data_IF_002890486330
#
_entry.id   IF_002890486330
#
_cell.length_a   1.000
_cell.length_b   1.000
_cell.length_c   1.000
_cell.angle_alpha   90.00
_cell.angle_beta   90.00
_cell.angle_gamma   90.00
#
_symmetry.space_group_name_H-M   'P 1'
#
loop_
_entity.id
_entity.type
_entity.pdbx_description
1 polymer ?
#
# COMPACT_ATOMS: atom_id res chain seq x y z
N UNK A 1 -23.61 -3.02 18.11
CA UNK A 1 -23.02 -1.62 19.26
C UNK A 1 -21.84 -0.85 17.78
N UNK A 2 -22.16 0.69 17.54
CA UNK A 2 -21.78 1.20 16.67
C UNK A 2 -20.08 1.44 16.61
N UNK A 3 -19.45 1.57 16.26
CA UNK A 3 -17.82 2.00 16.86
C UNK A 3 -17.32 2.56 15.25
N UNK A 4 -15.86 3.46 15.10
CA UNK A 4 -15.50 3.57 14.15
C UNK A 4 -14.43 2.33 13.68
N UNK A 5 -14.35 1.88 12.70
CA UNK A 5 -14.03 1.02 12.04
C UNK A 5 -13.12 1.65 10.57
N UNK A 6 -12.24 0.58 10.18
CA UNK A 6 -11.54 1.08 9.51
C UNK A 6 -12.38 1.00 8.08
N UNK A 7 -12.28 1.82 6.81
CA UNK A 7 -12.81 2.74 5.98
C UNK A 7 -12.00 1.83 4.87
N UNK A 8 -10.93 2.42 4.87
CA UNK A 8 -10.15 2.24 3.95
C UNK A 8 -8.38 2.80 4.63
N UNK A 9 -7.65 2.43 3.87
CA UNK A 9 -5.89 2.73 4.79
C UNK A 9 -5.27 2.39 3.40
N UNK A 10 -4.41 3.10 3.27
CA UNK A 10 -2.38 2.91 2.42
C UNK A 10 -1.67 3.62 3.83
N UNK A 11 -0.85 2.92 4.10
CA UNK A 11 0.08 3.53 5.15
C UNK A 11 0.81 4.08 4.05
N UNK A 12 1.61 5.40 5.26
CA UNK A 12 2.68 6.29 4.79
C UNK A 12 3.75 5.71 4.70
N UNK A 13 5.21 5.25 3.84
CA UNK A 13 6.19 4.86 4.11
C UNK A 13 7.43 6.02 4.35
N UNK A 14 8.43 5.83 5.18
CA UNK A 14 9.84 6.36 5.43
C UNK A 14 10.54 7.34 4.21
N UNK A 15 9.87 8.36 4.00
CA UNK A 15 10.97 9.02 3.31
C UNK A 15 12.01 9.95 3.95
N UNK A 16 12.31 10.08 5.18
CA UNK A 16 13.16 10.24 5.91
C UNK A 16 14.58 10.50 5.54
N UNK A 17 14.87 9.63 4.57
CA UNK A 17 16.30 9.70 3.75
C UNK A 17 16.26 10.74 2.76
N UNK A 18 15.19 11.03 1.92
CA UNK A 18 14.48 11.83 0.61
C UNK A 18 13.51 12.24 0.88
N UNK A 19 13.28 13.30 1.53
CA UNK A 19 12.06 13.83 1.97
C UNK A 19 11.60 15.18 1.26
N UNK A 20 10.56 15.16 0.55
CA UNK A 20 9.53 16.20 0.16
C UNK A 20 9.88 17.62 0.38
N UNK A 21 10.56 18.51 0.01
CA UNK A 21 10.66 19.85 0.53
C UNK A 21 10.25 20.85 -0.34
N UNK A 22 8.46 20.97 -0.05
CA UNK A 22 7.27 21.99 -0.68
C UNK A 22 7.50 23.57 -0.25
N UNK A 23 7.27 24.66 -1.11
CA UNK A 23 7.25 25.75 -0.50
C UNK A 23 5.51 26.16 -0.50
N UNK A 24 5.01 25.18 -0.66
CA UNK A 24 3.29 25.62 -0.73
C UNK A 24 3.03 23.56 -1.04
N UNK A 25 2.15 23.17 -0.78
CA UNK A 25 1.09 22.50 -1.11
C UNK A 25 -0.49 22.49 -0.86
N UNK A 26 -0.74 21.78 -2.22
CA UNK A 26 -2.23 21.84 -2.53
C UNK A 26 -2.52 19.95 -2.88
N UNK A 27 -2.92 19.20 -2.13
CA UNK A 27 -2.95 18.07 -2.83
C UNK A 27 -4.67 17.26 -2.60
N UNK A 28 -5.03 16.92 -3.68
CA UNK A 28 -6.29 15.73 -3.54
C UNK A 28 -6.34 14.77 -3.24
N UNK A 29 -6.68 13.99 -2.48
CA UNK A 29 -6.65 12.43 -2.49
C UNK A 29 -8.06 11.75 -2.61
N UNK A 30 -8.70 10.88 -3.24
CA UNK A 30 -9.74 10.51 -3.43
C UNK A 30 -9.93 8.98 -2.70
N UNK A 31 -10.22 8.41 -2.16
CA UNK A 31 -10.60 7.22 -1.40
C UNK A 31 -11.61 6.52 -1.62
N UNK A 32 -12.15 5.29 -1.81
CA UNK A 32 -13.75 4.29 -1.93
C UNK A 32 -13.68 3.84 -0.48
N UNK A 33 -13.94 4.23 0.51
CA UNK A 33 -14.20 3.60 1.75
C UNK A 33 -15.34 1.71 1.15
N UNK A 34 -14.33 1.23 1.92
CA UNK A 34 -15.52 -0.05 1.98
C UNK A 34 -16.89 -0.60 3.28
N UNK A 35 -17.04 0.61 3.98
CA UNK A 35 -17.92 0.43 4.93
C UNK A 35 -18.84 1.84 4.23
N UNK A 36 -20.19 1.80 5.28
CA UNK A 36 -21.11 2.81 4.92
C UNK A 36 -21.33 3.08 6.44
N UNK A 37 -21.61 4.36 6.50
CA UNK A 37 -21.88 5.09 7.67
C UNK A 37 -22.22 6.23 8.04
N UNK A 38 -22.29 6.89 9.25
CA UNK A 38 -22.49 8.38 9.56
C UNK A 38 -21.79 9.33 9.74
N UNK A 39 -20.84 9.16 10.04
CA UNK A 39 -19.42 9.67 10.01
C UNK A 39 -18.12 9.50 9.87
N UNK A 40 -17.23 10.34 9.55
CA UNK A 40 -16.32 10.18 9.19
C UNK A 40 -14.83 10.56 10.09
N UNK A 41 -13.84 10.25 9.90
CA UNK A 41 -12.07 10.66 10.66
C UNK A 41 -11.10 10.69 9.61
N UNK A 42 -10.30 11.42 9.40
CA UNK A 42 -9.28 10.97 8.43
C UNK A 42 -8.02 10.64 9.43
N UNK A 43 -7.19 9.56 8.92
CA UNK A 43 -6.05 9.13 9.62
C UNK A 43 -4.70 9.90 8.86
N UNK A 44 -3.51 10.71 10.16
CA UNK A 44 -2.91 11.41 9.23
C UNK A 44 -2.02 11.48 9.81
N UNK A 45 -0.38 11.41 9.01
CA UNK A 45 0.58 11.23 9.91
C UNK A 45 1.86 11.99 9.76
N UNK A 46 2.59 12.21 10.87
CA UNK A 46 3.86 13.04 10.19
C UNK A 46 4.85 11.81 11.56
N UNK A 47 5.13 10.56 11.44
CA UNK A 47 5.38 9.63 12.16
C UNK A 47 7.43 9.77 11.62
N UNK A 48 7.97 9.80 10.24
CA UNK A 48 9.23 9.80 9.85
C UNK A 48 9.67 11.86 10.09
N UNK A 49 8.69 12.67 9.82
CA UNK A 49 9.17 14.24 9.64
C UNK A 49 10.10 14.44 10.74
N UNK A 50 10.70 15.80 10.54
CA UNK A 50 11.95 16.53 11.29
C UNK A 50 11.25 17.53 12.40
N UNK A 51 9.97 18.02 12.21
CA UNK A 51 9.63 18.61 12.28
C UNK A 51 7.81 18.80 12.20
N UNK A 52 7.39 19.64 12.99
CA UNK A 52 5.75 19.54 12.96
C UNK A 52 4.92 19.91 11.84
N UNK A 53 4.24 19.23 10.98
CA UNK A 53 3.54 19.58 9.73
C UNK A 53 2.38 20.49 10.49
N UNK A 54 1.75 21.39 8.96
CA UNK A 54 1.12 22.16 9.44
C UNK A 54 0.14 22.17 8.13
N UNK A 55 -1.01 21.65 8.08
CA UNK A 55 -2.52 21.69 7.30
C UNK A 55 -3.20 23.35 7.43
N UNK A 56 -3.48 24.44 6.84
CA UNK A 56 -3.87 25.17 6.80
C UNK A 56 -5.74 25.11 6.38
N UNK A 57 -5.70 24.04 5.71
CA UNK A 57 -7.32 23.91 5.54
C UNK A 57 -6.83 22.25 4.89
N UNK A 58 -8.40 21.68 5.35
CA UNK A 58 -8.19 20.10 5.01
C UNK A 58 -10.00 20.31 4.20
N UNK A 59 -10.50 19.95 3.12
CA UNK A 59 -12.15 19.79 3.10
C UNK A 59 -12.22 18.13 2.56
N UNK A 60 -13.53 17.54 3.07
CA UNK A 60 -13.73 16.33 2.51
C UNK A 60 -15.28 16.49 1.44
N UNK A 61 -15.22 15.88 0.14
CA UNK A 61 -16.55 15.98 -0.55
C UNK A 61 -16.86 14.59 -0.96
N UNK A 62 -17.44 14.81 -1.63
CA UNK A 62 -18.54 13.40 -2.50
C UNK A 62 -18.04 13.88 -3.67
N UNK A 63 -17.70 15.40 -4.05
CA UNK A 63 -17.73 15.92 -5.77
C UNK A 63 -15.94 16.16 -5.86
N UNK A 64 -15.56 15.41 -6.56
CA UNK A 64 -14.21 15.94 -7.52
C UNK A 64 -13.52 17.59 -7.54
N UNK A 65 -14.51 18.73 -7.51
CA UNK A 65 -14.31 19.44 -8.26
C UNK A 65 -14.87 20.26 -6.56
N UNK A 66 -15.31 19.69 -5.66
CA UNK A 66 -15.41 20.56 -3.89
C UNK A 66 -16.36 21.27 -4.37
N UNK A 67 -17.59 21.58 -4.91
CA UNK A 67 -18.79 22.30 -5.07
C UNK A 67 -19.47 22.33 -3.60
N UNK A 68 -19.74 20.95 -2.82
CA UNK A 68 -20.03 20.83 -1.69
C UNK A 68 -19.00 20.46 -0.91
N UNK A 69 -18.18 20.91 0.25
CA UNK A 69 -17.10 20.85 0.62
C UNK A 69 -17.29 20.69 2.18
N UNK A 70 -17.04 20.02 2.96
CA UNK A 70 -16.85 20.07 4.33
C UNK A 70 -15.63 20.21 5.25
N UNK A 71 -15.49 21.15 5.99
CA UNK A 71 -14.23 21.48 6.70
C UNK A 71 -13.84 20.26 7.71
N UNK A 72 -13.30 19.83 8.00
CA UNK A 72 -11.98 18.64 8.45
C UNK A 72 -11.44 19.50 9.92
N UNK A 73 -11.56 19.53 10.88
CA UNK A 73 -11.41 20.31 12.04
C UNK A 73 -10.16 19.08 12.53
N UNK A 74 -9.27 19.41 13.68
CA UNK A 74 -9.17 18.75 14.45
C UNK A 74 -8.13 19.31 16.09
N UNK A 75 -9.07 18.84 17.28
CA UNK A 75 -9.18 19.57 18.00
C UNK A 75 -10.08 21.01 18.20
N UNK A 76 -11.15 20.68 17.15
CA UNK A 76 -12.00 21.85 16.98
C UNK A 76 -11.39 23.05 15.64
N UNK A 77 -10.22 23.04 15.53
CA UNK A 77 -9.75 24.15 15.09
C UNK A 77 -9.51 23.65 13.17
N UNK A 78 -9.89 24.26 12.43
CA UNK A 78 -9.44 24.37 11.12
C UNK A 78 -8.02 23.89 10.89
N UNK A 79 -7.13 24.75 10.85
CA UNK A 79 -5.68 24.57 11.15
C UNK A 79 -5.22 23.06 11.55
N UNK A 80 -4.83 22.02 11.24
CA UNK A 80 -4.40 20.78 11.58
C UNK A 80 -2.68 20.77 11.73
N UNK A 81 -2.10 20.30 12.98
CA UNK A 81 -1.04 20.28 13.02
C UNK A 81 -0.56 18.96 13.45
N UNK A 82 0.14 18.26 12.88
CA UNK A 82 0.68 16.68 13.19
C UNK A 82 2.10 17.37 13.71
N UNK A 83 2.19 16.67 14.98
CA UNK A 83 3.63 16.59 15.65
C UNK A 83 4.38 15.46 15.09
N UNK A 84 5.58 16.50 15.34
CA UNK A 84 6.84 15.30 15.01
C UNK A 84 6.98 13.59 15.82
N UNK A 85 6.50 13.16 14.67
CA UNK A 85 6.96 11.46 15.08
C UNK A 85 5.41 10.91 15.97
N UNK A 86 4.18 11.74 15.00
CA UNK A 86 3.08 11.48 15.61
C UNK A 86 2.04 10.62 14.79
N UNK A 87 1.26 10.54 14.67
CA UNK A 87 -0.09 10.10 14.11
C UNK A 87 -1.28 10.52 14.69
N UNK A 88 -2.35 11.14 13.82
CA UNK A 88 -3.71 11.86 14.47
C UNK A 88 -4.97 11.00 14.08
N UNK A 89 -5.89 11.41 14.67
CA UNK A 89 -7.10 11.11 14.22
C UNK A 89 -7.78 12.97 14.22
N UNK A 90 -8.42 13.03 13.11
CA UNK A 90 -9.36 14.22 13.07
C UNK A 90 -10.60 14.18 14.07
N UNK A 91 -11.32 15.39 14.26
CA UNK A 91 -12.08 15.32 14.82
C UNK A 91 -13.88 14.68 13.98
N UNK A 92 -14.59 13.80 14.51
CA UNK A 92 -15.45 13.20 13.82
C UNK A 92 -16.09 14.43 12.93
N UNK A 93 -16.28 13.86 11.60
CA UNK A 93 -17.07 14.51 10.37
C UNK A 93 -18.64 14.31 10.58
N UNK A 94 -19.23 14.83 10.70
CA UNK A 94 -21.12 13.89 9.98
C UNK A 94 -21.03 14.25 9.12
N UNK A 95 -21.18 13.21 8.22
CA UNK A 95 -21.38 12.96 6.81
C UNK A 95 -21.82 11.73 6.18
N UNK A 96 -23.18 10.90 5.93
CA UNK A 96 -23.12 9.78 5.46
C UNK A 96 -22.42 9.28 4.06
N UNK A 97 -21.74 8.03 4.80
CA UNK A 97 -20.57 7.63 3.48
C UNK A 97 -21.48 6.11 3.25
N UNK A 98 -21.54 6.11 1.60
CA UNK A 98 -21.47 4.52 1.27
C UNK A 98 -20.65 3.75 1.00
N UNK A 99 -20.26 2.63 1.38
CA UNK A 99 -19.52 1.55 0.73
C UNK A 99 -19.19 1.81 -0.81
N UNK A 100 -18.31 1.58 -1.24
CA UNK A 100 -17.79 2.20 -2.90
C UNK A 100 -18.05 3.01 -3.21
N UNK A 101 -18.38 4.56 -2.48
CA UNK A 101 -18.80 5.55 -3.19
C UNK A 101 -17.56 6.51 -2.72
N UNK A 102 -16.82 6.71 -3.86
CA UNK A 102 -15.60 7.73 -3.47
C UNK A 102 -15.83 9.05 -3.16
N UNK A 103 -14.31 9.27 -1.77
CA UNK A 103 -14.34 10.42 -0.95
C UNK A 103 -13.36 11.06 -1.86
N UNK A 104 -13.19 12.20 -1.45
CA UNK A 104 -12.23 13.23 -2.08
C UNK A 104 -12.10 14.42 -0.73
N UNK A 105 -10.13 14.26 -0.81
CA UNK A 105 -9.55 14.86 0.35
C UNK A 105 -9.07 15.89 0.07
N UNK A 106 -9.33 17.29 -0.02
CA UNK A 106 -8.19 18.41 -0.37
C UNK A 106 -7.56 18.76 0.99
N UNK A 107 -6.06 18.74 1.08
CA UNK A 107 -5.11 18.80 1.94
C UNK A 107 -4.42 20.26 1.42
N UNK A 108 -4.68 21.46 2.38
CA UNK A 108 -3.63 22.27 1.50
C UNK A 108 -2.86 23.42 3.07
N UNK A 109 -1.47 23.54 2.56
CA UNK A 109 -0.51 24.22 3.09
C UNK A 109 -0.13 25.29 2.92
N UNK A 110 -0.34 26.55 3.20
CA UNK A 110 0.56 27.83 2.55
C UNK A 110 1.98 27.82 2.85
N UNK A 111 3.10 27.10 3.82
CA UNK A 111 4.53 27.18 4.25
C UNK A 111 4.88 26.76 3.77
N UNK A 112 6.40 26.78 3.60
CA UNK A 112 7.34 25.63 3.36
C UNK A 112 7.87 24.94 4.26
N UNK A 113 7.36 23.20 4.20
CA UNK A 113 7.63 22.26 5.19
C UNK A 113 8.23 21.24 4.45
N UNK A 114 8.78 20.20 4.89
CA UNK A 114 9.39 19.02 4.49
C UNK A 114 8.15 18.03 5.29
N UNK A 115 8.19 17.34 3.64
CA UNK A 115 7.04 15.77 4.23
C UNK A 115 8.49 14.49 3.71
N UNK A 116 8.04 13.75 5.09
CA UNK A 116 8.47 12.63 5.11
C UNK A 116 7.62 11.06 5.13
N UNK A 117 6.61 11.56 5.48
CA UNK A 117 5.48 10.72 5.24
C UNK A 117 4.86 10.44 4.04
N UNK A 118 5.21 10.11 2.73
CA UNK A 118 4.47 9.51 1.70
C UNK A 118 3.97 8.48 1.62
N UNK A 119 2.57 8.57 0.47
CA UNK A 119 2.01 7.41 0.33
C UNK A 119 1.83 7.46 -1.52
N UNK A 120 1.82 6.29 -1.75
CA UNK A 120 2.05 5.96 -3.45
C UNK A 120 1.11 4.67 -4.20
N UNK A 121 0.63 5.18 -4.86
CA UNK A 121 0.04 4.27 -6.17
C UNK A 121 0.28 4.80 -7.57
N UNK A 122 -0.15 3.31 -8.22
CA UNK A 122 0.22 3.59 -9.94
C UNK A 122 -1.01 3.59 -9.99
N UNK A 123 -2.12 2.24 -9.58
CA UNK A 123 -3.85 1.98 -10.17
C UNK A 123 -4.69 3.13 -9.24
N UNK A 124 -5.54 3.00 -9.78
CA UNK A 124 -6.66 4.06 -9.68
C UNK A 124 -8.04 4.07 -9.47
N UNK A 125 -8.26 2.38 -8.89
CA UNK A 125 -9.24 1.89 -8.96
C UNK A 125 -10.13 2.57 -7.35
N UNK A 126 -9.49 2.05 -6.41
CA UNK A 126 -9.53 2.56 -5.28
C UNK A 126 -9.04 4.03 -4.56
N UNK A 127 -7.86 4.28 -4.73
CA UNK A 127 -7.22 5.21 -4.77
C UNK A 127 -5.82 5.81 -5.32
N UNK A 128 -7.16 7.05 -5.62
CA UNK A 128 -6.07 8.21 -6.61
C UNK A 128 -5.17 9.35 -6.01
N UNK A 129 -4.83 9.93 -6.54
CA UNK A 129 -4.06 11.11 -5.50
C UNK A 129 -3.30 11.85 -7.00
N UNK A 130 -3.25 13.70 -6.38
CA UNK A 130 -2.54 14.17 -7.14
C UNK A 130 -1.72 15.45 -6.63
N UNK A 131 -0.87 16.45 -6.21
CA UNK A 131 -0.79 17.51 -5.97
C UNK A 131 -0.29 18.35 -6.70
N UNK A 132 -0.02 19.56 -5.78
CA UNK A 132 0.67 21.02 -6.88
C UNK A 132 1.40 21.55 -5.92
N UNK A 133 2.32 22.36 -6.05
CA UNK A 133 2.60 23.76 -5.25
C UNK A 133 2.36 24.90 -5.51
N UNK A 134 1.12 25.17 -5.69
CA UNK A 134 0.34 26.15 -5.30
C UNK A 134 -0.86 26.17 -4.27
N UNK A 135 -1.06 27.07 -3.26
CA UNK A 135 -2.25 27.16 -2.32
C UNK A 135 -3.58 26.82 -2.48
N UNK A 136 -4.08 27.78 -3.65
CA UNK A 136 -4.99 27.66 -3.87
C UNK A 136 -5.49 26.80 -5.29
N UNK A 137 -4.77 26.26 -5.39
CA UNK A 137 -4.24 25.28 -6.63
C UNK A 137 -5.52 23.83 -6.51
N UNK A 138 -6.94 23.39 -6.65
CA UNK A 138 -7.29 22.50 -6.67
C UNK A 138 -6.68 21.22 -7.67
N UNK A 139 -5.69 20.29 -7.41
CA UNK A 139 -4.98 19.52 -8.18
C UNK A 139 -6.06 18.85 -8.90
N UNK A 140 -6.55 18.14 -10.42
CA UNK A 140 -7.51 17.64 -10.87
C UNK A 140 -6.57 15.97 -10.67
N UNK A 141 -7.80 15.04 -10.95
CA UNK A 141 -7.35 13.83 -10.35
C UNK A 141 -6.69 12.58 -11.98
N UNK A 142 -6.21 12.29 -12.32
CA UNK A 142 -6.00 11.75 -13.17
C UNK A 142 -5.81 10.29 -13.53
N UNK A 143 -6.08 9.59 -14.66
CA UNK A 143 -5.75 8.26 -14.48
C UNK A 143 -4.97 7.77 -15.84
N UNK A 144 -3.89 7.12 -15.40
CA UNK A 144 -2.22 6.90 -16.17
C UNK A 144 -1.80 6.28 -15.20
N UNK A 145 -1.59 5.01 -15.52
CA UNK A 145 -0.87 3.48 -15.44
C UNK A 145 0.59 3.82 -15.27
N UNK A 146 1.10 4.43 -16.19
CA UNK A 146 2.26 4.40 -15.93
C UNK A 146 3.18 5.66 -15.22
N UNK A 147 1.92 6.39 -14.34
CA UNK A 147 2.66 7.29 -13.56
C UNK A 147 2.05 6.86 -12.58
N UNK A 148 3.18 7.24 -11.28
CA UNK A 148 2.89 7.08 -10.25
C UNK A 148 2.39 8.34 -9.42
N UNK A 149 1.58 8.33 -8.84
CA UNK A 149 0.09 9.44 -7.71
C UNK A 149 1.36 9.13 -6.13
N UNK A 150 1.56 10.45 -5.84
CA UNK A 150 1.91 10.40 -4.48
C UNK A 150 1.20 11.96 -3.68
N UNK A 151 1.34 11.43 -2.39
CA UNK A 151 0.16 12.12 -1.62
C UNK A 151 1.31 12.05 0.13
N UNK A 152 0.87 13.37 0.47
CA UNK A 152 1.69 13.50 1.61
C UNK A 152 0.85 13.49 3.09
N UNK A 153 1.34 12.41 4.03
CA UNK A 153 0.54 12.93 5.54
C UNK A 153 -0.83 11.79 6.17
N UNK A 154 -1.42 11.93 4.82
CA UNK A 154 -2.57 11.22 4.59
C UNK A 154 -2.66 9.61 4.52
N UNK A 155 -3.01 8.76 5.52
CA UNK A 155 -3.18 7.41 5.32
C UNK A 155 -4.22 6.79 5.25
N UNK A 156 -5.35 7.56 5.42
CA UNK A 156 -6.35 6.68 4.81
C UNK A 156 -8.18 7.17 6.22
N UNK A 157 -9.21 6.88 6.25
CA UNK A 157 -10.73 6.88 6.52
C UNK A 157 -10.95 6.13 7.29
N UNK A 158 -11.36 6.79 8.40
CA UNK A 158 -12.13 5.96 9.37
C UNK A 158 -14.00 6.11 9.67
N UNK A 159 -14.71 4.98 9.62
CA UNK A 159 -15.78 5.62 9.39
C UNK A 159 -16.79 5.16 10.38
N UNK A 160 -17.58 5.46 11.30
CA UNK A 160 -18.59 5.24 12.07
C UNK A 160 -19.63 4.64 11.81
N UNK A 161 -19.41 3.02 12.28
CA UNK A 161 -20.63 2.49 11.43
C UNK A 161 -20.97 1.04 12.86
N UNK A 162 -21.94 0.31 12.39
CA UNK A 162 -22.26 -0.91 12.65
C UNK A 162 -21.20 -2.02 12.04
N UNK A 163 -21.18 -1.95 11.22
CA UNK A 163 -20.37 -3.26 10.92
C UNK A 163 -19.51 -3.60 11.53
N UNK A 164 -18.83 -4.95 11.89
CA UNK A 164 -17.35 -4.96 12.15
C UNK A 164 -17.07 -6.19 10.90
N UNK A 165 -16.08 -5.43 9.99
CA UNK A 165 -15.76 -5.53 9.20
C UNK A 165 -14.15 -6.46 9.12
N UNK A 166 -13.84 -7.70 8.61
CA UNK A 166 -12.02 -8.42 8.45
C UNK A 166 -11.48 -7.60 7.76
N UNK A 167 -10.70 -6.98 8.57
CA UNK A 167 -9.25 -5.98 7.87
C UNK A 167 -8.43 -7.08 7.03
N UNK A 168 -8.35 -7.02 6.04
CA UNK A 168 -7.32 -7.43 4.91
C UNK A 168 -6.14 -6.70 4.94
N UNK A 169 -5.10 -6.97 5.34
CA UNK A 169 -3.95 -6.12 5.15
C UNK A 169 -3.38 -6.74 3.44
N UNK A 170 -2.81 -5.90 2.74
CA UNK A 170 -1.37 -6.19 1.68
C UNK A 170 -0.14 -5.51 2.22
N UNK A 171 0.31 -6.16 2.43
CA UNK A 171 1.83 -6.07 2.77
C UNK A 171 2.95 -6.54 1.54
N UNK A 172 4.40 -6.07 1.69
CA UNK A 172 5.00 -6.85 0.69
C UNK A 172 5.93 -5.74 -0.09
N UNK A 173 6.03 -5.67 -0.99
CA UNK A 173 6.50 -4.41 -2.10
C UNK A 173 6.32 -4.10 -3.35
N UNK A 174 6.90 -3.67 -4.00
CA UNK A 174 6.06 -2.52 -4.79
C UNK A 174 5.13 -3.53 -5.70
N UNK A 175 4.84 -4.65 -5.74
CA UNK A 175 4.09 -5.40 -6.34
C UNK A 175 2.47 -5.38 -5.82
N UNK A 176 3.03 -5.19 -4.30
CA UNK A 176 1.44 -5.00 -3.78
C UNK A 176 0.93 -3.71 -3.56
N UNK A 177 1.97 -2.66 -3.34
CA UNK A 177 2.05 -0.97 -2.94
C UNK A 177 1.73 -0.42 -4.34
N UNK A 178 1.90 -0.28 -5.22
CA UNK A 178 1.48 -0.24 -6.76
C UNK A 178 -0.12 -0.49 -6.80
N UNK A 179 -0.83 -1.19 -6.16
CA UNK A 179 -2.11 -1.08 -6.36
C UNK A 179 -2.55 -2.02 -7.42
N UNK A 180 -1.95 -2.42 -8.67
CA UNK A 180 -2.51 -3.06 -9.39
C UNK A 180 -3.33 -4.54 -8.51
N UNK A 181 -2.36 -5.25 -8.29
CA UNK A 181 -3.30 -6.31 -7.49
C UNK A 181 -4.01 -6.07 -6.08
N UNK A 182 -3.81 -5.12 -5.45
CA UNK A 182 -4.29 -4.62 -4.06
C UNK A 182 -5.55 -4.30 -4.35
N UNK A 183 -5.59 -3.13 -5.01
CA UNK A 183 -7.22 -2.31 -5.47
C UNK A 183 -7.78 -3.17 -6.44
N UNK A 184 -7.22 -4.16 -7.53
CA UNK A 184 -8.32 -4.78 -8.09
C UNK A 184 -8.36 -6.14 -6.93
N UNK A 185 -7.91 -6.77 -5.88
CA UNK A 185 -8.77 -7.23 -5.00
C UNK A 185 -9.45 -7.10 -4.23
N UNK A 186 -9.18 -5.28 -4.02
CA UNK A 186 -10.16 -4.99 -3.09
C UNK A 186 -11.24 -4.42 -3.70
N UNK A 187 -11.27 -4.02 -4.97
CA UNK A 187 -12.63 -3.91 -5.95
C UNK A 187 -13.24 -5.19 -5.84
N UNK A 188 -13.20 -6.78 -5.72
CA UNK A 188 -13.54 -7.01 -5.81
C UNK A 188 -14.23 -7.76 -4.46
N UNK A 189 -13.39 -7.41 -3.16
CA UNK A 189 -14.36 -7.69 -2.22
C UNK A 189 -15.34 -6.44 -2.17
N UNK A 190 -15.91 -5.42 -2.23
CA UNK A 190 -16.29 -4.46 -2.36
C UNK A 190 -17.52 -4.93 -3.02
N UNK A 191 -17.32 -5.84 -3.95
CA UNK A 191 -18.99 -6.09 -4.90
C UNK A 191 -18.63 -7.74 -4.49
N UNK A 192 -18.62 -8.85 -3.65
CA UNK A 192 -18.74 -10.10 -3.37
C UNK A 192 -18.90 -9.88 -2.02
N UNK A 193 -18.23 -9.12 -1.25
CA UNK A 193 -18.59 -8.93 0.83
C UNK A 193 -18.53 -7.96 1.28
N UNK A 194 -19.79 -6.94 0.14
CA UNK A 194 -19.85 -5.77 0.87
C UNK A 194 -19.92 -5.48 1.81
N UNK A 195 -19.34 -5.01 2.85
CA UNK A 195 -19.16 -4.16 4.25
C UNK A 195 -18.63 -5.67 5.27
N UNK A 196 -18.29 -6.42 4.71
CA UNK A 196 -17.35 -7.77 5.33
C UNK A 196 -16.28 -7.72 5.87
N UNK A 197 -15.66 -6.38 4.68
CA UNK A 197 -13.99 -6.80 4.77
C UNK A 197 -13.64 -4.95 4.25
N UNK A 198 -12.62 -4.92 4.46
CA UNK A 198 -12.09 -3.90 4.51
C UNK A 198 -10.62 -3.79 4.36
N UNK A 199 -9.83 -2.77 3.66
CA UNK A 199 -8.61 -2.55 3.14
C UNK A 199 -7.58 -1.82 3.91
N UNK A 200 -6.62 -2.58 3.84
CA UNK A 200 -5.33 -1.86 4.62
C UNK A 200 -4.03 -2.40 3.56
N UNK A 201 -3.45 -1.40 3.09
CA UNK A 201 -1.79 -1.38 2.17
C UNK A 201 -1.05 -1.29 3.43
N UNK A 202 0.06 -1.75 3.61
CA UNK A 202 0.57 -1.56 4.54
C UNK A 202 2.32 -1.80 3.69
N UNK A 203 2.42 -2.53 2.23
CA UNK A 203 3.30 -2.79 1.29
C UNK A 203 4.32 -1.63 1.28
N UNK A 204 5.75 -1.83 0.86
CA UNK A 204 6.47 -0.85 0.84
C UNK A 204 7.46 -1.06 -0.49
N UNK A 205 7.46 0.11 -1.61
CA UNK A 205 9.04 -0.04 -2.45
C UNK A 205 9.55 -0.97 -2.50
N UNK A 206 9.97 -1.54 -2.90
CA UNK A 206 11.78 -2.34 -2.55
C UNK A 206 11.75 -3.25 -1.42
N UNK A 207 10.80 -3.00 -0.56
CA UNK A 207 11.18 -4.57 0.40
C UNK A 207 11.47 -5.62 0.79
N UNK A 208 12.30 -6.03 1.18
CA UNK A 208 12.84 -7.51 1.23
C UNK A 208 11.88 -8.30 2.45
N UNK A 209 12.27 -9.88 2.00
CA UNK A 209 11.99 -10.12 3.18
C UNK A 209 12.64 -10.44 4.06
N UNK A 210 13.84 -11.19 3.58
CA UNK A 210 14.91 -11.77 5.04
C UNK A 210 15.72 -10.19 5.51
N UNK A 211 16.20 -9.49 4.73
CA UNK A 211 17.16 -8.75 5.48
C UNK A 211 16.06 -6.71 5.47
N UNK A 212 16.88 -6.12 5.84
CA UNK A 212 16.19 -4.73 6.16
C UNK A 212 17.09 -4.00 4.98
N UNK A 213 16.24 -2.94 4.12
CA UNK A 213 16.89 -2.45 3.18
C UNK A 213 18.21 -1.90 3.22
N UNK A 214 19.10 -1.65 2.24
CA UNK A 214 20.46 -1.32 1.99
C UNK A 214 20.51 0.34 2.18
N UNK A 215 21.36 1.00 3.31
CA UNK A 215 21.63 2.26 2.83
C UNK A 215 22.48 3.17 2.38
N UNK A 216 23.08 2.47 1.52
CA UNK A 216 24.26 2.82 0.60
C UNK A 216 23.89 3.87 -0.29
N UNK A 217 22.42 4.07 -0.17
CA UNK A 217 21.75 5.23 -1.15
C UNK A 217 20.60 5.48 -0.77
N UNK A 218 20.07 7.09 -0.25
CA UNK A 218 19.22 7.40 0.61
C UNK A 218 17.78 6.71 -0.34
N UNK A 219 17.72 6.86 -1.59
CA UNK A 219 16.35 6.07 -2.34
C UNK A 219 16.44 4.54 -1.43
N UNK A 220 17.26 3.84 -1.21
CA UNK A 220 17.70 2.37 -1.01
C UNK A 220 17.06 2.32 0.47
N UNK A 221 17.17 3.36 1.33
CA UNK A 221 17.34 3.88 2.53
C UNK A 221 15.46 3.40 3.00
N UNK A 222 14.68 4.20 1.89
CA UNK A 222 13.09 4.63 2.38
C UNK A 222 12.57 3.30 1.92
N UNK A 223 13.06 2.25 1.44
CA UNK A 223 12.32 0.63 1.29
C UNK A 223 12.42 0.10 2.53
N UNK A 224 12.90 0.62 3.73
CA UNK A 224 12.75 0.10 5.22
C UNK A 224 12.86 -1.34 5.68
N UNK A 225 12.42 -1.52 6.70
CA UNK A 225 12.83 -3.13 7.51
C UNK A 225 12.54 -4.20 6.70
N UNK A 226 12.91 -5.52 6.87
CA UNK A 226 12.31 -6.62 6.22
C UNK A 226 11.31 -6.85 6.27
N UNK A 227 10.19 -7.67 5.91
CA UNK A 227 9.20 -8.22 6.46
C UNK A 227 9.27 -8.99 7.95
N UNK A 228 10.54 -9.51 7.84
CA UNK A 228 10.58 -10.63 8.97
C UNK A 228 10.65 -9.82 10.50
N UNK A 229 11.36 -8.34 10.30
CA UNK A 229 11.58 -7.59 11.48
C UNK A 229 10.35 -6.82 11.75
N UNK A 230 10.11 -6.54 10.87
CA UNK A 230 8.23 -5.51 10.77
C UNK A 230 7.34 -6.31 11.76
N UNK A 231 7.27 -5.41 12.79
CA UNK A 231 5.91 -5.97 13.83
C UNK A 231 4.37 -5.75 13.02
N UNK A 232 3.81 -7.25 13.31
CA UNK A 232 2.75 -7.45 12.76
C UNK A 232 1.67 -5.81 13.19
N UNK A 233 1.08 -5.37 12.06
CA UNK A 233 -0.11 -4.42 12.05
C UNK A 233 -1.26 -4.42 13.36
N UNK A 234 -1.74 -3.80 13.50
CA UNK A 234 -2.74 -3.77 15.23
C UNK A 234 -3.78 -5.26 15.03
N UNK A 235 -4.13 -5.61 15.88
CA UNK A 235 -4.57 -7.17 16.61
C UNK A 235 -6.12 -6.86 15.83
N UNK A 236 -5.89 -6.25 14.93
CA UNK A 236 -7.99 -6.39 14.40
C UNK A 236 -7.18 -6.67 12.46
N UNK A 237 -6.11 -7.03 12.41
CA UNK A 237 -6.13 -8.22 10.86
C UNK A 237 -6.16 -8.89 11.43
N UNK A 238 -7.22 -9.56 10.34
CA UNK A 238 -7.95 -11.00 10.02
C UNK A 238 -7.04 -11.89 9.19
N UNK A 239 -6.67 -11.23 8.56
CA UNK A 239 -5.95 -11.65 6.94
C UNK A 239 -4.74 -10.83 6.45
N UNK A 240 -3.41 -11.41 5.95
CA UNK A 240 -2.24 -10.68 5.72
C UNK A 240 -2.38 -11.26 4.65
N UNK A 241 -1.96 -10.59 3.20
CA UNK A 241 -1.55 -11.17 1.89
C UNK A 241 -0.28 -10.50 1.54
N UNK A 242 0.72 -11.22 1.38
CA UNK A 242 1.92 -11.06 1.36
C UNK A 242 2.35 -11.25 -0.35
N UNK A 243 3.04 -10.01 -0.68
CA UNK A 243 4.13 -10.22 -2.24
C UNK A 243 5.51 -9.54 -1.57
N UNK A 244 6.52 -11.23 -1.93
CA UNK A 244 7.63 -10.58 -1.08
C UNK A 244 8.94 -11.51 -2.00
N UNK A 245 10.04 -11.22 -1.58
CA UNK A 245 10.84 -12.19 -1.72
C UNK A 245 12.03 -11.74 -3.38
N UNK A 246 11.22 -10.81 -4.21
CA UNK A 246 11.85 -10.53 -5.38
C UNK A 246 13.50 -9.76 -4.96
N UNK A 247 12.82 -8.54 -4.56
CA UNK A 247 14.07 -7.96 -4.10
C UNK A 247 15.05 -8.23 -3.46
N UNK A 248 14.74 -9.39 -2.48
CA UNK A 248 16.32 -10.26 -1.98
C UNK A 248 17.03 -10.82 -3.03
N UNK A 249 16.82 -11.13 -4.44
CA UNK A 249 17.11 -11.32 -5.73
C UNK A 249 17.48 -10.67 -6.25
N UNK A 250 16.88 -9.41 -6.24
CA UNK A 250 17.35 -8.01 -7.40
C UNK A 250 18.42 -7.36 -6.55
N UNK A 251 18.28 -6.75 -5.51
CA UNK A 251 18.81 -5.77 -4.57
C UNK A 251 20.35 -5.79 -4.75
N UNK A 252 20.91 -6.96 -4.92
CA UNK A 252 22.37 -7.63 -4.70
C UNK A 252 23.14 -6.80 -5.73
N UNK A 253 22.34 -6.50 -7.15
CA UNK A 253 22.76 -6.13 -8.25
C UNK A 253 23.04 -4.33 -8.13
N UNK A 254 22.20 -3.76 -7.37
CA UNK A 254 22.19 -2.31 -7.42
C UNK A 254 22.69 -1.57 -5.94
N UNK A 255 23.09 -2.87 -4.91
CA UNK A 255 24.19 -2.18 -3.49
C UNK A 255 25.05 -3.20 -2.92
N UNK A 256 26.05 -2.53 -2.77
CA UNK A 256 27.32 -3.03 -2.42
C UNK A 256 27.18 -3.16 -1.21
N UNK A 257 26.01 -3.06 -0.09
CA UNK A 257 25.77 -4.13 0.93
C UNK A 257 25.02 -5.27 0.98
N UNK A 258 24.12 -4.80 0.11
CA UNK A 258 22.84 -6.33 -0.26
C UNK A 258 24.00 -7.38 -0.51
N UNK A 259 24.73 -7.10 -1.87
CA UNK A 259 25.88 -7.57 -2.28
C UNK A 259 26.21 -8.92 -1.43
N UNK A 260 27.14 -8.58 -0.68
CA UNK A 260 27.22 -9.09 0.93
C UNK A 260 26.62 -9.83 1.51
N UNK A 261 25.57 -10.10 1.68
CA UNK A 261 24.23 -10.68 1.77
C UNK A 261 23.99 -12.09 1.37
N UNK A 262 24.01 -13.06 2.27
CA UNK A 262 23.69 -14.72 1.86
C UNK A 262 21.81 -14.78 1.47
N UNK A 263 21.57 -14.77 -0.01
CA UNK A 263 20.36 -14.98 -0.23
C UNK A 263 20.42 -16.74 -1.19
N UNK A 264 20.38 -17.56 -0.16
CA UNK A 264 20.12 -18.90 -1.18
C UNK A 264 18.45 -19.72 -1.14
N UNK A 265 18.71 -20.68 -1.92
CA UNK A 265 16.92 -21.15 -1.89
C UNK A 265 16.90 -21.54 -0.18
N UNK A 266 17.75 -22.15 0.11
CA UNK A 266 17.40 -22.50 1.93
C UNK A 266 17.42 -21.11 2.91
N UNK A 267 18.02 -20.25 2.95
CA UNK A 267 17.61 -18.90 2.87
C UNK A 267 16.14 -17.96 3.04
N UNK A 268 16.05 -18.17 1.70
CA UNK A 268 14.78 -17.17 0.97
C UNK A 268 13.44 -18.70 1.99
N UNK A 269 13.36 -20.29 1.80
CA UNK A 269 12.66 -20.67 2.50
C UNK A 269 12.13 -20.67 3.67
N UNK A 270 13.06 -20.34 4.50
CA UNK A 270 13.35 -20.36 6.09
C UNK A 270 12.30 -18.90 5.77
N UNK A 271 12.64 -18.25 5.43
CA UNK A 271 12.06 -16.86 5.66
C UNK A 271 10.98 -16.80 5.18
N UNK A 272 10.43 -17.39 4.34
CA UNK A 272 9.02 -17.92 4.06
C UNK A 272 7.89 -18.27 4.95
N UNK A 273 8.87 -19.63 5.86
CA UNK A 273 8.44 -20.22 6.93
C UNK A 273 8.53 -19.70 7.76
N UNK A 274 9.13 -19.08 8.14
CA UNK A 274 9.17 -17.55 9.16
C UNK A 274 7.87 -16.50 8.99
N UNK A 275 7.72 -15.92 8.00
CA UNK A 275 6.85 -15.20 7.39
C UNK A 275 5.46 -15.55 7.84
N UNK A 276 5.19 -17.39 7.58
CA UNK A 276 3.74 -17.77 7.44
C UNK A 276 3.47 -18.02 9.02
N UNK A 277 4.64 -18.32 9.98
CA UNK A 277 4.35 -18.63 11.59
C UNK A 277 4.72 -17.58 12.11
N UNK A 278 4.91 -16.70 11.45
CA UNK A 278 5.15 -15.73 13.36
C UNK A 278 4.45 -13.97 13.23
N UNK A 279 3.78 -14.01 12.17
CA UNK A 279 2.28 -13.05 12.25
C UNK A 279 1.65 -13.77 13.17
N UNK A 280 0.42 -12.93 13.78
CA UNK A 280 -0.51 -13.17 14.61
C UNK A 280 -1.97 -13.73 14.17
N UNK A 281 -1.85 -13.31 12.74
CA UNK A 281 -3.03 -13.74 11.53
C UNK A 281 -2.44 -14.42 10.66
N UNK A 282 -3.73 -15.24 10.27
CA UNK A 282 -3.00 -15.84 9.08
C UNK A 282 -2.42 -15.34 8.00
N UNK A 283 -1.34 -16.08 7.13
CA UNK A 283 -1.08 -15.10 6.31
C UNK A 283 -0.86 -15.85 4.92
N UNK A 284 -1.55 -15.26 3.79
CA UNK A 284 -1.00 -15.89 2.76
C UNK A 284 0.26 -15.52 1.66
N UNK A 285 1.15 -16.27 1.19
CA UNK A 285 2.15 -15.80 0.43
C UNK A 285 1.68 -15.81 -1.21
N UNK A 286 2.22 -15.01 -2.13
CA UNK A 286 2.54 -15.65 -3.37
C UNK A 286 4.15 -16.21 -3.49
N UNK A 287 4.79 -17.02 -4.73
CA UNK A 287 5.30 -17.63 -5.14
C UNK A 287 6.38 -16.51 -5.38
N UNK A 288 7.27 -15.97 -5.56
CA UNK A 288 8.22 -14.61 -6.31
C UNK A 288 7.78 -14.49 -7.73
N UNK A 289 7.47 -13.69 -8.24
CA UNK A 289 7.01 -13.45 -10.09
C UNK A 289 8.37 -13.36 -10.17
N UNK A 290 8.17 -13.30 -11.82
CA UNK A 290 8.80 -13.55 -12.82
C UNK A 290 9.39 -11.98 -13.20
N UNK A 291 11.26 -12.00 -13.51
CA UNK A 291 11.27 -10.48 -13.80
C UNK A 291 11.95 -10.83 -14.66
N UNK A 292 12.50 -9.59 -16.04
CA UNK A 292 13.10 -10.02 -17.24
C UNK A 292 14.10 -9.42 -16.79
N UNK A 293 14.78 -8.80 -15.65
CA UNK A 293 16.31 -8.15 -15.83
C UNK A 293 16.78 -8.58 -14.27
N UNK A 294 16.88 -10.38 -13.79
CA UNK A 294 17.23 -11.11 -13.12
C UNK A 294 18.53 -11.73 -13.19
N UNK A 295 19.55 -12.02 -12.87
CA UNK A 295 20.94 -12.45 -13.08
C UNK A 295 20.40 -13.86 -13.25
N UNK A 296 21.43 -14.24 -13.75
CA UNK A 296 21.31 -16.37 -14.42
C UNK A 296 20.96 -17.24 -12.85
N UNK A 297 21.75 -16.84 -11.83
CA UNK A 297 22.13 -17.51 -10.45
C UNK A 297 20.92 -17.24 -9.95
N UNK A 298 20.09 -15.09 -9.93
CA UNK A 298 18.83 -15.04 -8.69
C UNK A 298 18.01 -15.79 -9.39
N UNK A 299 17.47 -16.16 -11.05
CA UNK A 299 16.83 -16.72 -11.53
C UNK A 299 16.17 -18.22 -11.04
N UNK A 300 17.73 -18.70 -11.21
CA UNK A 300 17.96 -20.50 -10.65
C UNK A 300 17.67 -20.37 -9.37
N UNK A 301 17.64 -19.54 -8.50
CA UNK A 301 17.03 -19.62 -6.73
C UNK A 301 15.98 -19.11 -6.43
N UNK A 302 15.06 -18.00 -7.26
CA UNK A 302 13.62 -17.88 -7.67
C UNK A 302 13.18 -19.49 -8.03
N UNK A 303 13.08 -20.13 -9.15
CA UNK A 303 13.06 -21.72 -9.35
C UNK A 303 12.98 -22.59 -8.45
N UNK A 304 13.77 -22.19 -7.85
CA UNK A 304 14.07 -23.40 -6.50
C UNK A 304 13.21 -23.48 -5.54
N UNK A 305 13.36 -21.81 -4.85
CA UNK A 305 12.42 -21.21 -3.92
C UNK A 305 11.05 -21.92 -4.26
N UNK A 306 10.52 -21.37 -5.66
CA UNK A 306 9.21 -21.24 -6.17
C UNK A 306 8.92 -23.11 -6.33
N UNK A 307 9.25 -23.95 -6.58
CA UNK A 307 8.96 -25.15 -5.86
C UNK A 307 9.08 -25.81 -4.83
N UNK A 308 9.44 -25.18 -3.71
CA UNK A 308 9.65 -25.78 -2.54
C UNK A 308 7.75 -25.31 -2.64
N UNK A 309 7.76 -23.77 -2.56
CA UNK A 309 6.81 -23.06 -2.02
C UNK A 309 5.30 -23.57 -2.75
N UNK A 310 5.11 -23.89 -3.92
CA UNK A 310 4.21 -24.94 -4.08
C UNK A 310 3.76 -26.16 -3.48
N UNK A 311 4.32 -26.71 -2.83
CA UNK A 311 3.92 -27.31 -1.93
C UNK A 311 3.09 -26.82 -0.58
N UNK A 312 3.12 -25.75 0.13
CA UNK A 312 2.51 -25.07 0.85
C UNK A 312 1.20 -24.50 0.93
N UNK A 313 0.42 -24.70 1.52
CA UNK A 313 -1.33 -24.93 1.63
C UNK A 313 -1.41 -23.04 1.67
N UNK A 314 -0.73 -22.06 2.21
CA UNK A 314 -0.49 -21.15 1.71
C UNK A 314 -0.16 -20.27 0.93
N UNK A 315 0.43 -20.64 0.25
CA UNK A 315 0.86 -19.99 -1.00
C UNK A 315 0.02 -20.00 -2.44
N UNK A 316 -0.30 -19.19 -2.59
CA UNK A 316 -0.85 -18.49 -3.95
C UNK A 316 0.06 -18.34 -5.19
N UNK A 317 0.46 -19.61 -6.25
CA UNK A 317 1.06 -19.86 -7.05
C UNK A 317 0.94 -18.37 -8.33
N UNK A 318 1.04 -17.09 -7.94
CA UNK A 318 1.05 -16.45 -9.12
C UNK A 318 1.97 -16.26 -10.12
N UNK A 319 3.34 -16.64 -9.50
CA UNK A 319 4.52 -16.52 -11.37
C UNK A 319 3.89 -17.70 -12.00
N UNK A 320 3.29 -18.67 -11.67
CA UNK A 320 2.38 -19.31 -12.90
C UNK A 320 1.74 -19.04 -13.90
N UNK A 321 0.64 -18.06 -13.43
CA UNK A 321 0.06 -17.22 -14.06
C UNK A 321 0.49 -16.09 -15.17
N UNK A 322 1.86 -15.66 -14.73
CA UNK A 322 2.22 -14.69 -15.80
C UNK A 322 3.20 -14.96 -16.43
N UNK A 323 3.69 -15.93 -16.50
CA UNK A 323 4.62 -16.96 -17.86
C UNK A 323 4.31 -17.36 -18.88
N UNK A 324 5.42 -17.08 -19.85
CA UNK A 324 5.08 -17.51 -21.04
C UNK A 324 5.36 -18.53 -21.15
N UNK A 325 5.43 -19.97 -22.37
CA UNK A 325 6.53 -21.12 -22.13
C UNK A 325 7.37 -21.24 -21.96
N UNK A 326 7.98 -20.25 -21.91
CA UNK A 326 9.49 -20.32 -21.62
C UNK A 326 9.90 -19.90 -20.09
N UNK A 327 8.96 -19.68 -19.22
CA UNK A 327 8.78 -19.45 -18.24
C UNK A 327 9.18 -17.68 -17.53
N UNK A 328 9.13 -17.18 -18.35
CA UNK A 328 9.16 -15.54 -18.67
C UNK A 328 8.07 -14.80 -18.46
N UNK A 329 8.35 -13.49 -17.62
CA UNK A 329 6.99 -12.73 -17.51
C UNK A 329 6.29 -12.08 -19.06
N UNK A 330 5.04 -12.56 -19.39
CA UNK A 330 4.57 -11.93 -20.43
C UNK A 330 4.13 -10.69 -20.48
N UNK A 331 4.69 -10.29 -22.11
CA UNK A 331 4.79 -9.27 -22.09
C UNK A 331 3.51 -8.21 -22.00
N UNK A 332 2.44 -8.98 -22.14
CA UNK A 332 0.64 -8.50 -22.07
C UNK A 332 0.52 -8.21 -20.36
N UNK A 333 1.30 -8.64 -19.85
CA UNK A 333 1.43 -8.45 -18.22
C UNK A 333 2.50 -7.28 -18.01
N UNK A 334 3.16 -7.11 -17.97
CA UNK A 334 3.99 -5.98 -17.85
C UNK A 334 4.16 -4.51 -18.09
N UNK A 335 4.27 -3.73 -16.86
CA UNK A 335 4.10 -2.13 -17.36
C UNK A 335 5.53 -1.32 -18.20
N UNK A 336 6.21 -2.75 -18.75
CA UNK A 336 6.90 -1.63 -19.75
C UNK A 336 8.80 -1.87 -19.19
N UNK A 337 8.93 -2.29 -17.35
CA UNK A 337 10.38 -2.06 -17.20
C UNK A 337 10.52 -3.18 -17.14
N UNK A 338 9.83 -4.45 -17.43
CA UNK A 338 10.57 -5.63 -17.23
C UNK A 338 10.75 -6.31 -15.71
N UNK A 339 9.83 -5.58 -14.93
CA UNK A 339 9.79 -6.01 -13.42
C UNK A 339 8.34 -6.03 -12.61
N UNK A 340 7.78 -5.26 -13.08
CA UNK A 340 6.49 -4.89 -12.83
C UNK A 340 5.33 -4.87 -13.74
N UNK A 341 4.45 -5.77 -12.65
CA UNK A 341 3.08 -5.94 -13.79
C UNK A 341 2.07 -5.02 -13.87
N UNK A 342 1.07 -4.67 -14.95
CA UNK A 342 0.62 -3.70 -15.60
C UNK A 342 -0.93 -3.45 -14.40
N UNK A 343 -1.80 -3.10 -15.04
CA UNK A 343 -3.19 -3.51 -14.84
C UNK A 343 -3.89 -4.99 -15.55
N UNK A 344 -3.58 -5.58 -16.37
CA UNK A 344 -3.98 -6.41 -16.75
C UNK A 344 -3.51 -8.09 -16.20
N UNK A 345 -2.41 -7.11 -15.59
CA UNK A 345 -1.60 -8.51 -14.68
C UNK A 345 -2.35 -8.74 -13.34
N UNK A 346 -2.46 -7.48 -13.11
CA UNK A 346 -3.04 -7.14 -11.56
C UNK A 346 -4.62 -7.90 -11.38
N UNK A 347 -5.13 -7.62 -12.28
CA UNK A 347 -6.01 -7.98 -12.77
C UNK A 347 -6.56 -9.82 -12.59
N UNK A 348 -5.76 -9.93 -13.41
CA UNK A 348 -5.57 -11.90 -13.60
C UNK A 348 -5.16 -12.35 -12.04
N UNK A 349 -4.17 -11.30 -11.47
CA UNK A 349 -3.85 -12.15 -9.96
C UNK A 349 -4.93 -11.89 -8.96
N UNK A 350 -5.78 -10.51 -9.16
CA UNK A 350 -6.30 -10.29 -7.94
C UNK A 350 -7.68 -11.49 -8.50
N UNK A 351 -8.33 -11.73 -9.25
CA UNK A 351 -9.18 -13.18 -9.56
C UNK A 351 -9.10 -14.15 -9.28
N UNK A 352 -7.74 -14.72 -9.40
CA UNK A 352 -7.14 -16.23 -9.15
C UNK A 352 -7.15 -16.26 -7.59
N UNK A 353 -6.32 -14.99 -7.07
CA UNK A 353 -6.17 -14.65 -5.56
C UNK A 353 -8.03 -14.81 -4.64
N UNK A 354 -8.39 -14.31 -5.54
CA UNK A 354 -9.72 -14.41 -4.77
C UNK A 354 -10.34 -15.62 -4.66
N UNK A 355 -9.72 -16.55 -5.72
CA UNK A 355 -10.80 -17.83 -6.21
C UNK A 355 -9.79 -18.82 -4.49
N UNK A 356 -8.63 -18.70 -4.87
CA UNK A 356 -7.67 -19.20 -3.83
C UNK A 356 -8.15 -18.91 -2.51
N UNK A 357 -8.46 -17.49 -2.10
CA UNK A 357 -9.43 -17.48 -0.86
C UNK A 357 -10.16 -17.84 -0.41
N UNK A 358 -11.30 -18.28 -1.80
CA UNK A 358 -12.49 -18.93 -1.02
C UNK A 358 -12.24 -20.29 -0.78
N UNK A 359 -11.51 -20.95 -1.85
CA UNK A 359 -11.40 -22.53 -1.73
C UNK A 359 -10.55 -23.35 -0.29
N UNK A 360 -10.02 -21.70 0.32
CA UNK A 360 -9.06 -22.48 1.28
C UNK A 360 -9.63 -21.58 2.73
N UNK A 361 -11.17 -21.23 2.32
CA UNK A 361 -11.81 -20.81 3.67
C UNK A 361 -11.60 -19.57 4.37
N UNK A 362 -10.64 -18.81 3.83
CA UNK A 362 -10.09 -17.05 4.69
C UNK A 362 -10.52 -16.01 4.35
N UNK A 363 -11.57 -15.72 3.63
CA UNK A 363 -12.87 -14.69 3.96
C UNK A 363 -13.72 -15.11 4.59
#
# INVERSE_FOLDING_TARGET
MISWQLGIMQTCDNFATMPFRLGQLAQVVAYTPFLSGSKVRLVLSNLYGEADLCFDEIYLSKEEKFHVKHQVTYLKQKQVVIRRGHKLQTDPLTLKVQAGEKLYIWMKASRKQTYADVASTYATDLINASYGQKFDYCPSLRVNEHQRKSWFSLEGILVWTKHKPKVVEFAGDSLMEMGFVSQALGKLFLEEYPQQVTYLNSAVSGSRLLYDCPTDSPLLATYGQSLLQRKPKPSSVALSICFCGGNDLLLPVYSSQASKQVVTPATLVAGFRKLLTSWPNPVVSSTILPAKKIQAQSEATRLAVNRELRSWPQIFDGAKLLVDGQGKLKPTYQLGDGLHINQAGGNLLAQQLLAFLKTNSLL
#
